data_IF_070216639155
#
_entry.id   IF_070216639155
#
_cell.length_a   1.000
_cell.length_b   1.000
_cell.length_c   1.000
_cell.angle_alpha   90.00
_cell.angle_beta   90.00
_cell.angle_gamma   90.00
#
_symmetry.space_group_name_H-M   'P 1'
#
loop_
_entity.id
_entity.type
_entity.pdbx_description
1 polymer ?
#
# COMPACT_ATOMS: atom_id res chain seq x y z
N UNK A 1 3.62 12.18 74.16
CA UNK A 1 3.24 12.35 73.12
C UNK A 1 4.33 12.56 71.90
N UNK A 2 4.82 11.25 71.66
CA UNK A 2 6.15 11.66 70.61
C UNK A 2 5.62 11.49 69.10
N UNK A 3 5.82 12.17 67.95
CA UNK A 3 5.58 11.89 66.72
C UNK A 3 6.08 10.99 66.32
N UNK A 4 6.07 9.77 65.07
CA UNK A 4 6.76 9.28 64.50
C UNK A 4 7.53 9.77 63.16
N UNK A 5 8.82 9.40 63.19
CA UNK A 5 9.55 9.99 62.28
C UNK A 5 9.27 10.09 60.73
N UNK A 6 9.39 10.52 59.88
CA UNK A 6 8.93 10.63 58.35
C UNK A 6 9.79 9.76 57.75
N UNK A 7 9.09 8.74 56.54
CA UNK A 7 9.65 7.77 55.86
C UNK A 7 10.43 8.98 54.66
N UNK A 8 11.60 8.87 54.38
CA UNK A 8 12.31 9.06 53.41
C UNK A 8 12.04 8.71 52.47
N UNK A 9 11.20 8.96 50.97
CA UNK A 9 10.92 8.48 49.95
C UNK A 9 12.30 9.05 49.15
N UNK A 10 12.43 7.54 48.89
CA UNK A 10 13.97 7.61 47.66
C UNK A 10 13.10 8.10 46.37
N UNK A 11 13.35 9.09 45.76
CA UNK A 11 13.04 9.82 44.46
C UNK A 11 13.84 8.32 43.45
N UNK A 12 13.46 7.69 42.72
CA UNK A 12 13.94 7.02 41.52
C UNK A 12 14.26 7.95 40.32
N UNK A 13 15.61 8.79 40.70
CA UNK A 13 16.31 9.27 39.61
C UNK A 13 16.11 8.31 38.67
N UNK A 14 14.95 8.32 37.19
CA UNK A 14 14.87 7.90 36.43
C UNK A 14 16.20 8.68 35.62
N UNK A 15 17.30 8.27 35.53
CA UNK A 15 18.58 8.81 34.30
C UNK A 15 17.32 8.62 32.73
N UNK A 16 16.89 9.91 32.55
CA UNK A 16 16.31 9.90 30.78
C UNK A 16 17.84 10.36 30.38
N UNK A 17 18.54 9.05 29.96
CA UNK A 17 20.10 9.58 29.22
C UNK A 17 19.61 9.79 28.20
N UNK A 18 20.58 10.58 27.15
CA UNK A 18 20.29 10.97 26.07
C UNK A 18 20.46 10.08 25.14
N UNK A 19 19.43 9.29 24.48
CA UNK A 19 19.21 8.53 23.92
C UNK A 19 19.50 8.51 22.49
N UNK A 20 20.10 7.83 21.95
CA UNK A 20 21.04 7.68 20.66
C UNK A 20 19.94 7.79 19.87
N UNK A 21 19.65 8.88 18.84
CA UNK A 21 18.33 8.63 17.37
C UNK A 21 18.99 7.76 16.32
N UNK A 22 19.93 7.32 16.49
CA UNK A 22 20.58 6.02 15.37
C UNK A 22 20.52 4.64 15.62
N UNK A 23 20.39 4.49 16.92
CA UNK A 23 20.10 3.11 17.52
C UNK A 23 18.68 3.16 18.46
N UNK A 24 17.54 3.26 17.87
CA UNK A 24 16.02 2.87 18.58
C UNK A 24 16.47 1.71 19.40
N UNK A 25 16.56 1.38 20.68
CA UNK A 25 16.34 0.64 21.67
C UNK A 25 15.13 -0.56 20.97
N UNK A 26 15.40 -1.86 20.45
CA UNK A 26 14.24 -3.30 20.71
C UNK A 26 14.41 -3.95 21.33
N UNK A 27 13.65 -3.68 22.46
CA UNK A 27 13.34 -4.95 22.91
C UNK A 27 11.90 -4.71 23.11
N UNK A 28 11.05 -5.54 22.70
CA UNK A 28 9.82 -5.55 22.82
C UNK A 28 9.18 -5.76 24.11
N UNK A 29 10.36 -6.76 25.07
CA UNK A 29 10.22 -6.96 25.80
C UNK A 29 10.97 -6.21 27.63
N UNK A 30 10.81 -4.55 26.64
CA UNK A 30 11.57 -3.78 27.73
C UNK A 30 10.67 -2.31 27.13
N UNK A 31 10.25 -2.53 25.92
CA UNK A 31 9.41 -0.77 25.14
C UNK A 31 8.03 -1.22 24.63
N UNK A 32 7.01 -0.47 24.87
CA UNK A 32 5.74 -0.14 24.41
C UNK A 32 6.02 -0.20 22.66
N UNK A 33 5.35 -0.85 21.53
CA UNK A 33 5.33 -0.18 20.14
C UNK A 33 5.06 1.08 20.04
N UNK A 34 3.97 2.34 21.06
CA UNK A 34 3.89 3.56 20.32
C UNK A 34 5.53 4.13 20.93
N UNK A 35 6.75 3.43 21.14
CA UNK A 35 7.77 4.62 22.09
C UNK A 35 8.98 3.91 20.54
N UNK A 36 8.40 2.31 20.38
CA UNK A 36 9.21 2.13 19.12
C UNK A 36 8.98 2.95 17.74
N UNK A 37 7.66 3.02 17.55
CA UNK A 37 7.19 4.08 16.16
C UNK A 37 8.00 4.92 16.74
N UNK A 38 7.88 5.50 17.35
CA UNK A 38 8.58 7.42 18.06
C UNK A 38 9.73 7.44 17.80
N UNK A 39 10.48 6.36 18.20
CA UNK A 39 11.62 6.48 17.62
C UNK A 39 12.11 6.26 16.44
N UNK A 40 11.57 5.30 15.88
CA UNK A 40 12.04 5.02 14.21
C UNK A 40 11.60 5.97 13.59
N UNK A 41 10.76 6.43 13.59
CA UNK A 41 10.29 8.21 12.88
C UNK A 41 11.22 8.82 12.87
N UNK A 42 11.77 9.51 14.75
CA UNK A 42 12.56 10.45 14.55
C UNK A 42 13.77 10.25 14.05
N UNK A 43 14.43 9.06 14.05
CA UNK A 43 15.48 8.32 13.29
C UNK A 43 15.66 8.47 12.11
N UNK A 44 14.60 8.68 11.42
CA UNK A 44 13.89 8.48 9.93
C UNK A 44 14.47 10.14 9.44
N UNK A 45 13.97 11.20 10.66
CA UNK A 45 14.39 12.11 10.11
C UNK A 45 15.61 12.81 10.92
N UNK A 46 16.21 12.42 11.66
CA UNK A 46 17.39 12.62 12.85
C UNK A 46 18.86 12.94 11.60
N UNK A 47 20.06 13.51 11.57
CA UNK A 47 20.95 13.57 10.58
C UNK A 47 21.30 11.91 11.21
N UNK A 48 22.57 11.82 9.93
CA UNK A 48 23.44 10.93 9.89
C UNK A 48 24.29 10.69 11.52
N UNK A 49 24.92 9.84 11.83
CA UNK A 49 26.28 10.09 12.72
C UNK A 49 27.38 10.64 11.60
N UNK A 50 28.40 10.99 12.77
CA UNK A 50 29.05 12.16 12.43
C UNK A 50 30.26 11.28 11.41
N UNK A 51 30.07 9.72 11.81
CA UNK A 51 31.15 8.91 11.01
C UNK A 51 30.29 8.79 9.34
N UNK A 52 29.23 8.38 9.25
CA UNK A 52 28.32 8.56 8.18
C UNK A 52 28.44 9.74 7.55
N UNK A 53 28.33 10.65 8.35
CA UNK A 53 28.28 11.95 7.98
C UNK A 53 29.27 12.99 6.93
N UNK A 54 30.90 11.66 7.48
CA UNK A 54 31.73 12.10 7.27
C UNK A 54 32.01 11.27 5.74
N UNK A 55 31.68 9.92 5.75
CA UNK A 55 32.00 9.33 4.85
C UNK A 55 30.87 9.78 3.51
N UNK A 56 29.73 10.87 3.75
CA UNK A 56 28.71 11.06 2.28
C UNK A 56 29.54 12.25 2.40
N UNK A 57 29.79 13.11 3.01
CA UNK A 57 30.44 14.36 2.20
C UNK A 57 32.18 13.70 1.73
N UNK A 58 32.57 12.50 1.86
CA UNK A 58 33.67 12.48 0.87
C UNK A 58 33.32 12.03 -0.47
N UNK A 59 32.16 11.29 -0.38
CA UNK A 59 31.62 11.46 -1.88
C UNK A 59 30.78 12.12 -2.30
N UNK A 60 30.08 13.37 -1.60
CA UNK A 60 30.33 14.49 -2.42
C UNK A 60 31.16 15.11 -3.23
N UNK A 61 32.16 15.05 -2.52
CA UNK A 61 33.73 15.94 -2.54
C UNK A 61 34.44 15.06 -3.76
N UNK A 62 34.39 13.84 -4.06
CA UNK A 62 34.44 13.28 -5.26
C UNK A 62 33.91 13.26 -6.42
N UNK A 63 32.31 13.34 -5.98
CA UNK A 63 31.56 13.43 -7.45
C UNK A 63 31.55 15.07 -7.78
N UNK A 64 31.54 16.05 -7.44
CA UNK A 64 32.02 17.21 -7.66
C UNK A 64 33.35 17.62 -8.40
N UNK A 65 34.61 17.04 -7.97
CA UNK A 65 35.16 16.81 -8.63
C UNK A 65 35.53 15.94 -9.82
N UNK A 66 34.73 15.19 -9.74
CA UNK A 66 34.98 14.29 -11.54
C UNK A 66 33.91 15.21 -12.47
N UNK A 67 32.70 15.81 -11.76
CA UNK A 67 31.50 16.60 -12.24
C UNK A 67 32.70 17.90 -13.34
N UNK A 68 33.66 18.44 -12.29
CA UNK A 68 34.09 19.98 -12.63
C UNK A 68 35.63 18.69 -13.89
N UNK A 69 35.75 18.10 -13.73
CA UNK A 69 36.94 17.13 -14.71
C UNK A 69 36.03 16.66 -15.61
N UNK A 70 35.02 16.46 -15.80
CA UNK A 70 33.70 15.68 -17.15
C UNK A 70 33.47 17.37 -17.91
N UNK A 71 32.83 18.60 -17.21
CA UNK A 71 33.19 19.53 -17.75
C UNK A 71 34.01 19.97 -18.53
N UNK A 72 35.23 20.02 -17.68
CA UNK A 72 36.78 20.44 -18.29
C UNK A 72 36.75 20.23 -19.77
N UNK A 73 37.05 18.67 -20.14
CA UNK A 73 36.57 17.84 -20.71
C UNK A 73 36.14 18.42 -22.05
N UNK A 74 34.58 18.38 -21.38
CA UNK A 74 33.41 18.62 -22.53
C UNK A 74 34.29 19.75 -23.16
N UNK A 75 34.48 21.10 -22.61
CA UNK A 75 34.66 22.36 -23.65
C UNK A 75 36.26 22.26 -24.21
N UNK A 76 37.49 20.91 -23.77
CA UNK A 76 38.75 21.20 -24.16
C UNK A 76 37.98 20.15 -25.49
N UNK A 77 37.50 18.98 -25.69
CA UNK A 77 36.69 18.60 -26.50
C UNK A 77 36.25 19.33 -27.89
N UNK A 78 35.61 20.18 -27.31
CA UNK A 78 34.73 21.44 -28.50
C UNK A 78 35.74 22.16 -29.03
N UNK A 79 36.59 22.82 -28.13
CA UNK A 79 37.82 23.23 -28.36
C UNK A 79 38.79 23.08 -29.25
N UNK A 80 39.52 21.99 -29.33
CA UNK A 80 40.26 21.13 -30.06
C UNK A 80 39.68 20.32 -31.47
N UNK A 81 38.46 20.42 -31.32
CA UNK A 81 37.99 19.31 -32.13
C UNK A 81 37.97 17.79 -31.65
N UNK A 82 38.12 17.54 -30.36
CA UNK A 82 38.49 16.40 -30.40
C UNK A 82 37.74 15.61 -29.34
N UNK A 83 37.54 13.88 -29.46
CA UNK A 83 36.31 13.10 -28.70
C UNK A 83 37.06 12.24 -27.91
N UNK A 84 37.72 13.28 -26.57
CA UNK A 84 38.14 12.27 -25.46
C UNK A 84 36.94 11.74 -24.75
N UNK A 85 37.14 10.61 -24.27
CA UNK A 85 35.98 9.66 -23.71
C UNK A 85 36.04 10.93 -21.98
N UNK A 86 34.42 10.81 -21.55
CA UNK A 86 34.38 11.35 -20.50
C UNK A 86 34.20 10.15 -19.29
N UNK A 87 35.15 10.57 -18.42
CA UNK A 87 34.97 10.01 -17.14
C UNK A 87 33.71 9.48 -16.61
N UNK A 88 33.47 8.25 -16.32
CA UNK A 88 31.96 7.73 -16.06
C UNK A 88 32.44 7.61 -14.56
N UNK A 89 31.09 7.87 -13.84
CA UNK A 89 30.42 8.14 -12.69
C UNK A 89 30.92 6.63 -12.11
N UNK A 90 31.28 6.66 -10.92
CA UNK A 90 31.38 5.52 -10.56
C UNK A 90 30.65 4.57 -9.73
N UNK A 91 30.00 3.13 -9.57
CA UNK A 91 29.01 2.37 -8.65
C UNK A 91 28.89 2.99 -7.77
N UNK A 92 27.54 3.24 -6.82
CA UNK A 92 27.37 4.21 -6.00
C UNK A 92 26.48 2.84 -4.44
N UNK A 93 25.87 2.19 -4.82
CA UNK A 93 25.62 1.13 -4.32
C UNK A 93 24.58 0.21 -5.54
N UNK A 94 24.02 -0.91 -5.21
CA UNK A 94 23.28 -1.52 -6.13
C UNK A 94 22.20 -3.19 -5.41
N UNK A 95 21.16 -3.12 -5.59
CA UNK A 95 20.37 -4.17 -4.59
C UNK A 95 20.01 -5.68 -5.21
N UNK A 96 20.30 -6.15 -3.55
CA UNK A 96 20.24 -7.77 -4.73
C UNK A 96 19.74 -8.12 -5.70
N UNK A 97 20.46 -9.55 -5.86
CA UNK A 97 20.02 -9.87 -7.28
C UNK A 97 18.88 -10.93 -6.74
N UNK A 98 18.40 -11.41 -8.11
CA UNK A 98 17.00 -12.53 -7.81
C UNK A 98 17.46 -13.38 -6.98
N UNK A 99 18.75 -14.16 -7.08
CA UNK A 99 19.38 -15.31 -6.66
C UNK A 99 19.16 -14.88 -4.97
N UNK A 100 19.63 -13.43 -4.50
CA UNK A 100 20.01 -13.43 -3.39
C UNK A 100 18.70 -12.52 -2.40
N UNK A 101 17.25 -12.22 -3.46
CA UNK A 101 15.94 -11.85 -2.85
C UNK A 101 15.20 -12.33 -3.88
N UNK A 102 13.89 -12.86 -3.12
CA UNK A 102 12.48 -12.97 -4.11
C UNK A 102 11.98 -11.80 -4.14
N UNK A 103 12.86 -10.31 -3.75
CA UNK A 103 11.72 -9.31 -5.03
C UNK A 103 12.81 -8.23 -5.43
N UNK A 104 14.33 -8.35 -4.89
CA UNK A 104 14.78 -7.35 -6.01
C UNK A 104 15.24 -7.87 -7.41
N UNK A 105 15.62 -7.02 -8.03
CA UNK A 105 16.66 -7.23 -9.22
C UNK A 105 17.95 -7.14 -9.86
N UNK A 106 18.75 -7.04 -8.76
CA UNK A 106 20.71 -6.24 -8.69
C UNK A 106 20.69 -5.23 -9.57
N UNK A 107 19.53 -4.29 -9.12
CA UNK A 107 19.38 -2.40 -10.16
C UNK A 107 20.90 -1.84 -9.56
N UNK A 108 21.74 -1.10 -10.42
CA UNK A 108 22.68 -0.96 -10.04
C UNK A 108 22.62 1.15 -9.97
N UNK A 109 23.25 1.76 -9.25
CA UNK A 109 23.29 3.30 -9.23
C UNK A 109 24.16 3.54 -9.13
N UNK A 110 24.80 4.84 -9.95
CA UNK A 110 26.02 5.41 -9.78
C UNK A 110 25.94 6.49 -9.14
N UNK A 111 26.95 7.29 -8.69
CA UNK A 111 27.08 8.15 -7.81
C UNK A 111 26.51 9.20 -7.79
N UNK A 112 26.47 9.73 -9.55
CA UNK A 112 25.37 10.94 -9.84
C UNK A 112 23.84 10.77 -9.85
N UNK A 113 23.20 9.44 -9.56
CA UNK A 113 21.93 9.04 -9.51
C UNK A 113 21.81 9.24 -8.02
N UNK A 114 23.05 8.56 -7.30
CA UNK A 114 22.34 8.16 -5.93
C UNK A 114 23.11 9.93 -4.89
N UNK A 115 23.78 10.48 -4.94
CA UNK A 115 23.80 11.31 -5.15
C UNK A 115 23.26 12.57 -5.14
N UNK A 116 22.75 12.36 -6.76
CA UNK A 116 21.43 13.72 -6.63
C UNK A 116 20.21 13.43 -5.64
N UNK A 117 19.84 12.49 -5.02
CA UNK A 117 19.05 12.74 -3.83
C UNK A 117 19.31 13.79 -3.26
N UNK A 118 20.20 14.12 -2.64
CA UNK A 118 20.78 15.16 -1.92
C UNK A 118 19.97 16.44 -2.36
N UNK A 119 19.69 17.17 -3.73
CA UNK A 119 19.29 18.30 -4.32
C UNK A 119 17.98 18.58 -4.01
N UNK A 120 17.69 19.11 -3.39
CA UNK A 120 16.50 19.56 -3.26
C UNK A 120 15.38 19.71 -4.30
N UNK A 121 16.29 21.27 -5.40
CA UNK A 121 15.53 21.06 -6.60
C UNK A 121 15.74 20.07 -7.67
N UNK A 122 16.67 18.93 -7.59
CA UNK A 122 16.53 18.67 -8.88
C UNK A 122 16.00 17.03 -8.85
N UNK A 123 14.87 16.87 -7.46
CA UNK A 123 14.28 15.98 -7.82
C UNK A 123 14.82 14.68 -7.53
N UNK A 124 14.23 13.42 -6.83
CA UNK A 124 14.94 11.89 -6.56
C UNK A 124 14.94 11.04 -8.11
N UNK A 125 15.88 10.70 -8.62
CA UNK A 125 15.70 9.69 -9.50
C UNK A 125 14.81 9.29 -9.20
N UNK A 126 14.45 8.41 -10.20
CA UNK A 126 13.81 7.01 -10.48
C UNK A 126 14.36 6.22 -9.78
N UNK A 127 14.75 5.49 -10.61
CA UNK A 127 15.97 4.45 -10.22
C UNK A 127 16.28 4.02 -8.70
N UNK A 128 16.51 5.45 -7.86
CA UNK A 128 16.64 5.48 -6.22
C UNK A 128 15.93 5.22 -5.53
N UNK A 129 14.16 5.89 -6.05
CA UNK A 129 13.00 5.06 -5.17
C UNK A 129 12.62 3.90 -5.44
N UNK A 130 12.86 3.37 -6.59
CA UNK A 130 12.78 1.88 -7.03
C UNK A 130 13.25 0.72 -6.14
N UNK A 131 14.77 1.56 -6.00
CA UNK A 131 16.23 0.30 -5.41
C UNK A 131 15.83 1.11 -3.90
N UNK A 132 14.90 1.85 -3.19
CA UNK A 132 14.18 1.94 -2.27
C UNK A 132 13.58 1.37 -1.58
N UNK A 133 12.30 0.84 -2.31
CA UNK A 133 11.41 0.27 -2.42
C UNK A 133 11.78 -1.55 -2.18
N UNK A 134 12.76 -1.54 -2.93
CA UNK A 134 13.51 -2.87 -3.11
C UNK A 134 14.12 -3.37 -1.53
N UNK A 135 14.94 -2.37 -1.34
CA UNK A 135 15.55 -2.50 0.39
C UNK A 135 14.39 -2.81 1.12
N UNK A 136 13.37 -1.34 1.27
CA UNK A 136 12.34 -1.81 2.02
C UNK A 136 11.32 -3.28 1.85
N UNK A 137 11.72 -3.97 1.13
CA UNK A 137 10.65 -4.97 0.86
C UNK A 137 11.64 -6.38 1.15
N UNK A 138 12.86 -6.00 0.89
CA UNK A 138 13.47 -7.35 0.87
C UNK A 138 13.81 -7.60 2.80
N UNK A 139 14.32 -6.23 3.15
CA UNK A 139 14.36 -6.25 4.67
C UNK A 139 13.26 -6.68 5.60
N UNK A 140 12.30 -6.13 5.08
CA UNK A 140 10.44 -6.87 5.49
C UNK A 140 10.54 -8.26 5.68
N UNK A 141 10.72 -8.72 4.25
CA UNK A 141 10.63 -9.99 4.16
C UNK A 141 11.67 -10.90 4.63
N UNK A 142 12.69 -10.56 4.79
CA UNK A 142 13.99 -11.48 5.60
C UNK A 142 13.65 -11.68 7.51
N UNK A 143 13.03 -10.00 7.58
CA UNK A 143 12.54 -10.12 8.95
C UNK A 143 11.42 -10.88 9.18
N UNK A 144 10.10 -11.14 8.52
CA UNK A 144 9.36 -12.32 8.43
C UNK A 144 9.32 -13.39 8.31
N UNK A 145 10.55 -13.94 7.22
CA UNK A 145 10.78 -14.89 6.86
C UNK A 145 11.58 -15.47 8.49
N UNK A 146 12.37 -15.14 9.11
CA UNK A 146 13.14 -15.23 10.70
C UNK A 146 11.75 -15.63 11.81
N UNK A 147 10.94 -15.05 11.90
CA UNK A 147 9.42 -15.24 12.37
C UNK A 147 8.27 -16.55 12.35
N UNK A 148 8.52 -16.47 10.89
CA UNK A 148 7.92 -17.82 10.31
C UNK A 148 8.58 -19.22 9.97
N UNK A 149 9.72 -18.80 10.07
CA UNK A 149 10.67 -19.90 9.51
C UNK A 149 10.37 -20.69 8.24
N UNK A 150 9.56 -19.40 7.13
CA UNK A 150 10.04 -19.47 5.87
C UNK A 150 10.61 -19.01 4.93
N UNK A 151 11.41 -19.48 4.25
CA UNK A 151 12.89 -19.36 3.51
C UNK A 151 12.18 -18.23 2.50
N UNK A 152 12.81 -16.49 2.75
CA UNK A 152 12.75 -15.76 1.70
C UNK A 152 13.64 -15.70 0.52
N UNK A 153 14.84 -16.48 0.44
CA UNK A 153 16.20 -16.40 -0.52
C UNK A 153 15.53 -16.97 -1.92
N UNK A 154 14.81 -17.68 -1.81
CA UNK A 154 14.43 -18.67 -2.74
C UNK A 154 13.51 -18.05 -3.90
N UNK A 155 14.11 -17.85 -5.19
CA UNK A 155 12.95 -16.88 -6.24
C UNK A 155 11.62 -18.17 -6.17
N UNK A 156 10.24 -17.68 -5.98
CA UNK A 156 9.34 -18.65 -5.79
C UNK A 156 8.98 -18.95 -4.25
N UNK A 157 9.70 -18.52 -3.12
CA UNK A 157 8.82 -17.86 -2.14
C UNK A 157 8.10 -17.16 -1.79
N UNK A 158 6.64 -17.23 -1.28
CA UNK A 158 5.58 -16.53 -1.29
C UNK A 158 6.37 -15.12 -0.35
N UNK A 159 6.17 -14.12 -1.45
CA UNK A 159 6.82 -12.66 -0.49
C UNK A 159 5.46 -12.18 0.46
N UNK A 160 5.62 -11.47 1.27
CA UNK A 160 4.80 -10.91 2.28
C UNK A 160 4.79 -9.28 1.72
N UNK A 161 6.10 -9.07 1.31
CA UNK A 161 5.47 -7.57 0.40
C UNK A 161 6.45 -7.54 -0.52
N UNK A 162 5.56 -7.09 -1.53
CA UNK A 162 6.11 -7.24 -2.77
C UNK A 162 5.74 -5.82 -3.35
N UNK A 163 6.13 -5.64 -4.38
CA UNK A 163 6.11 -4.09 -5.30
C UNK A 163 5.99 -4.12 -7.07
N UNK A 164 5.77 -3.92 -7.70
CA UNK A 164 5.79 -4.23 -9.14
C UNK A 164 7.23 -3.41 -9.65
N UNK A 165 8.32 -3.66 -10.04
CA UNK A 165 9.42 -3.34 -10.62
C UNK A 165 8.99 -1.95 -11.42
N UNK A 166 9.76 -1.10 -11.59
CA UNK A 166 9.37 0.13 -12.74
C UNK A 166 9.63 0.03 -14.16
N UNK A 167 10.63 -1.35 -14.52
CA UNK A 167 10.67 -1.41 -15.63
C UNK A 167 9.36 -2.37 -16.48
N UNK A 168 8.62 -2.85 -15.40
CA UNK A 168 7.13 -3.33 -16.24
C UNK A 168 6.31 -2.57 -16.01
N UNK A 169 7.16 -0.83 -16.13
CA UNK A 169 5.58 0.28 -16.65
C UNK A 169 4.11 0.21 -15.96
N UNK A 170 4.09 -0.62 -14.79
CA UNK A 170 2.47 -0.76 -14.56
C UNK A 170 2.01 -0.17 -14.13
N UNK A 171 2.16 1.18 -13.67
CA UNK A 171 1.31 1.86 -13.84
C UNK A 171 0.73 2.66 -14.98
N UNK A 172 1.34 2.91 -16.24
CA UNK A 172 1.32 3.49 -17.63
C UNK A 172 0.23 2.18 -18.43
N UNK A 173 0.91 0.60 -18.25
CA UNK A 173 0.02 0.22 -18.75
C UNK A 173 -1.35 -0.19 -18.31
N UNK A 174 -1.75 -0.44 -16.61
CA UNK A 174 -3.00 0.10 -16.12
C UNK A 174 -4.07 0.69 -16.60
N UNK A 175 -3.19 2.25 -17.06
CA UNK A 175 -3.87 3.45 -17.64
C UNK A 175 -3.89 2.53 -19.30
N UNK A 176 -3.31 1.60 -20.02
CA UNK A 176 -3.68 2.14 -21.24
C UNK A 176 -4.17 0.71 -21.46
N UNK A 177 -3.91 -0.69 -21.15
CA UNK A 177 -4.34 -1.96 -21.31
C UNK A 177 -5.73 -2.17 -20.50
N UNK A 178 -6.59 -3.24 -21.38
CA UNK A 178 -7.70 -3.50 -20.41
C UNK A 178 -7.39 -4.16 -19.02
N UNK A 179 -8.16 -4.70 -18.57
CA UNK A 179 -8.13 -5.11 -17.18
C UNK A 179 -7.82 -6.26 -17.36
N UNK A 180 -8.13 -7.59 -18.05
CA UNK A 180 -7.92 -8.69 -18.54
C UNK A 180 -6.21 -9.12 -18.49
N UNK A 181 -6.13 -8.01 -19.93
CA UNK A 181 -4.50 -8.28 -20.13
C UNK A 181 -3.73 -7.66 -19.20
N UNK A 182 -3.86 -6.61 -18.14
CA UNK A 182 -3.19 -6.63 -16.48
C UNK A 182 -3.45 -7.85 -15.74
N UNK A 183 -4.32 -8.22 -15.90
CA UNK A 183 -4.64 -9.21 -14.48
C UNK A 183 -3.62 -10.87 -15.35
N UNK A 184 -3.94 -11.29 -16.49
CA UNK A 184 -2.77 -11.79 -17.56
C UNK A 184 -1.37 -11.96 -17.23
N UNK A 185 -0.63 -10.28 -17.14
CA UNK A 185 0.70 -10.09 -17.14
C UNK A 185 0.94 -9.89 -15.57
N UNK A 186 0.34 -9.66 -14.59
CA UNK A 186 0.46 -9.24 -13.08
C UNK A 186 0.45 -11.13 -13.05
N UNK A 187 0.04 -12.27 -13.63
CA UNK A 187 0.09 -13.41 -13.31
C UNK A 187 0.88 -14.14 -13.43
N UNK A 188 2.02 -13.77 -14.38
CA UNK A 188 3.68 -13.60 -14.96
C UNK A 188 3.93 -13.57 -13.68
N UNK A 189 3.90 -12.60 -12.78
CA UNK A 189 4.92 -12.10 -11.81
C UNK A 189 4.21 -12.83 -10.30
N UNK A 190 2.91 -12.72 -9.96
CA UNK A 190 2.50 -13.04 -8.51
C UNK A 190 1.07 -13.75 -9.00
N UNK A 191 1.16 -15.21 -8.43
CA UNK A 191 -0.28 -15.68 -8.51
C UNK A 191 -1.31 -15.20 -7.53
N UNK A 192 -2.73 -15.29 -7.41
CA UNK A 192 -3.78 -15.26 -6.60
C UNK A 192 -3.61 -15.48 -5.34
N UNK A 193 -2.87 -16.89 -5.36
CA UNK A 193 -2.32 -17.64 -4.10
C UNK A 193 -1.55 -16.44 -3.17
N UNK A 194 -0.16 -16.29 -3.19
CA UNK A 194 0.43 -15.16 -3.14
C UNK A 194 0.63 -13.88 -3.05
N UNK A 195 -0.54 -13.55 -3.97
CA UNK A 195 -1.58 -12.12 -3.51
C UNK A 195 -2.13 -12.21 -1.65
N UNK A 196 -3.09 -12.78 -1.68
CA UNK A 196 -3.92 -13.23 -0.13
C UNK A 196 -2.83 -13.35 0.58
N UNK A 197 -1.42 -13.83 0.45
CA UNK A 197 -0.14 -14.00 1.30
C UNK A 197 0.44 -12.59 1.63
N UNK A 198 0.12 -11.71 0.47
CA UNK A 198 0.95 -10.23 1.13
C UNK A 198 0.15 -9.62 1.97
N UNK A 199 1.13 -8.90 3.10
CA UNK A 199 0.75 -8.16 3.81
C UNK A 199 0.39 -6.59 3.36
N UNK A 200 1.85 -6.31 1.89
CA UNK A 200 1.48 -5.30 1.55
C UNK A 200 1.97 -5.74 0.05
N UNK A 201 1.31 -5.45 -1.14
CA UNK A 201 1.60 -4.37 -2.59
C UNK A 201 1.92 -3.34 -2.68
N UNK A 202 2.85 -2.86 -3.16
CA UNK A 202 3.50 -1.73 -3.28
C UNK A 202 3.25 -1.30 -5.02
N UNK A 203 2.86 -0.12 -5.30
CA UNK A 203 2.26 0.43 -6.61
C UNK A 203 3.05 1.84 -7.12
N UNK A 204 4.51 2.09 -7.40
CA UNK A 204 4.79 3.69 -7.89
C UNK A 204 3.44 4.13 -8.62
N UNK A 205 3.17 4.97 -8.50
CA UNK A 205 1.92 6.20 -9.51
C UNK A 205 3.09 7.22 -9.92
N UNK A 206 3.14 7.07 -11.41
CA UNK A 206 3.93 8.08 -11.50
C UNK A 206 3.21 8.75 -13.10
N UNK A 207 2.73 10.37 -13.11
CA UNK A 207 2.42 10.45 -13.75
C UNK A 207 2.94 12.52 -13.94
N UNK A 208 2.50 12.65 -14.74
CA UNK A 208 3.08 14.74 -14.85
C UNK A 208 1.42 15.16 -14.53
N UNK A 209 1.42 15.91 -13.56
CA UNK A 209 0.05 16.67 -13.11
C UNK A 209 -0.13 18.02 -14.47
N UNK A 210 -1.33 18.39 -14.87
CA UNK A 210 -1.19 18.94 -15.43
C UNK A 210 -0.53 20.74 -15.25
N UNK A 211 -0.42 21.40 -16.03
CA UNK A 211 0.36 22.60 -15.96
C UNK A 211 2.36 22.40 -15.09
N UNK A 212 2.04 21.10 -14.59
CA UNK A 212 3.85 20.96 -14.68
C UNK A 212 4.59 20.11 -15.65
N UNK A 213 6.08 20.14 -15.39
CA UNK A 213 6.49 19.95 -16.38
C UNK A 213 7.20 18.92 -16.29
N UNK A 214 7.58 18.42 -14.66
CA UNK A 214 8.21 17.93 -13.77
C UNK A 214 7.31 16.74 -13.76
N UNK A 215 8.15 15.35 -13.78
CA UNK A 215 7.57 13.91 -13.09
C UNK A 215 7.37 14.13 -11.49
N UNK A 216 5.69 13.21 -10.89
CA UNK A 216 5.15 13.45 -9.86
C UNK A 216 5.11 11.61 -9.44
N UNK A 217 5.25 11.32 -8.49
CA UNK A 217 5.49 9.98 -7.75
C UNK A 217 4.10 10.52 -6.78
N UNK A 218 3.83 9.32 -6.60
CA UNK A 218 2.52 8.84 -5.40
C UNK A 218 2.62 7.35 -5.35
N UNK A 219 2.11 6.73 -3.90
CA UNK A 219 1.91 5.39 -3.57
C UNK A 219 1.04 4.97 -3.33
N UNK A 220 0.86 3.83 -4.47
CA UNK A 220 -0.21 3.04 -4.03
C UNK A 220 -0.51 2.00 -3.19
N UNK A 221 -0.96 1.51 -1.98
CA UNK A 221 -0.23 0.26 -1.71
C UNK A 221 -1.50 -0.62 -1.06
N UNK A 222 -1.47 -1.12 -1.53
CA UNK A 222 -2.80 -2.65 -1.52
C UNK A 222 -2.22 -3.25 -0.25
N UNK A 223 -3.26 -3.67 0.62
CA UNK A 223 -3.34 -4.98 2.01
C UNK A 223 -4.17 -5.98 1.67
N UNK A 224 -4.02 -7.11 1.04
CA UNK A 224 -4.81 -8.35 0.75
C UNK A 224 -5.33 -8.44 2.09
N UNK A 225 -4.42 -8.70 2.85
CA UNK A 225 -4.98 -9.40 4.19
C UNK A 225 -5.65 -8.17 5.34
N UNK A 226 -5.59 -7.16 4.72
CA UNK A 226 -6.83 -6.20 5.24
C UNK A 226 -8.01 -5.74 4.90
N UNK A 227 -7.50 -5.97 3.34
CA UNK A 227 -8.33 -5.74 1.76
C UNK A 227 -8.44 -4.23 2.09
N UNK A 228 -7.39 -3.87 2.29
CA UNK A 228 -7.21 -2.21 1.90
C UNK A 228 -6.55 -1.59 1.09
N UNK A 229 -7.00 -0.84 0.49
CA UNK A 229 -5.85 0.62 -0.68
C UNK A 229 -5.64 1.64 0.00
N UNK A 230 -4.75 1.96 0.24
CA UNK A 230 -4.04 2.92 0.62
C UNK A 230 -3.27 4.19 -0.45
N UNK A 231 -4.16 4.93 -0.92
CA UNK A 231 -3.25 6.15 -1.82
C UNK A 231 -3.06 7.03 -1.06
N UNK A 232 -1.48 7.31 -1.23
CA UNK A 232 -0.65 8.47 -0.72
C UNK A 232 -0.22 9.38 -1.66
N UNK A 233 -0.37 10.56 -1.65
CA UNK A 233 0.38 11.38 -2.73
C UNK A 233 0.92 12.95 -1.81
N UNK A 234 1.80 13.67 -1.79
CA UNK A 234 2.51 14.34 -0.96
C UNK A 234 1.93 15.55 -1.57
N UNK A 235 2.21 15.50 -3.25
CA UNK A 235 1.22 16.95 -4.08
C UNK A 235 -0.47 16.59 -3.88
N UNK A 236 -0.98 16.28 -2.92
CA UNK A 236 -2.34 16.25 -2.70
C UNK A 236 -3.01 15.58 -3.78
N UNK A 237 -3.01 15.03 -4.38
CA UNK A 237 -3.27 13.96 -5.61
C UNK A 237 -4.52 13.40 -4.48
N UNK A 238 -5.50 12.41 -4.80
CA UNK A 238 -6.15 11.74 -3.94
C UNK A 238 -6.62 10.40 -5.35
N UNK A 239 -6.01 10.47 -6.13
CA UNK A 239 -6.13 9.15 -7.14
C UNK A 239 -7.70 9.07 -7.87
N UNK A 240 -8.71 9.92 -7.50
CA UNK A 240 -10.02 10.17 -7.68
C UNK A 240 -10.05 10.87 -8.93
N UNK A 241 -11.01 10.48 -10.26
CA UNK A 241 -11.63 11.26 -10.92
C UNK A 241 -12.03 13.31 -10.47
N UNK A 242 -12.24 13.02 -9.03
CA UNK A 242 -12.60 14.41 -8.84
C UNK A 242 -11.37 14.77 -7.71
N UNK A 243 -10.09 14.63 -8.09
CA UNK A 243 -8.92 15.20 -6.89
C UNK A 243 -9.43 16.36 -6.99
N UNK A 244 -8.86 17.64 -6.09
CA UNK A 244 -8.49 18.35 -5.68
C UNK A 244 -7.13 19.26 -6.88
N UNK A 245 -6.24 18.31 -6.68
CA UNK A 245 -5.26 18.21 -7.81
C UNK A 245 -5.79 17.88 -9.66
N UNK A 246 -5.85 19.09 -10.18
CA UNK A 246 -6.21 18.95 -11.74
C UNK A 246 -4.89 18.50 -12.18
N UNK A 247 -5.49 17.53 -13.36
CA UNK A 247 -4.62 16.59 -13.59
C UNK A 247 -3.86 15.60 -12.83
N UNK A 248 -4.08 15.34 -11.28
CA UNK A 248 -3.91 13.72 -11.08
C UNK A 248 -4.23 12.93 -11.84
N UNK A 249 -3.87 11.73 -11.05
CA UNK A 249 -3.35 10.45 -12.03
C UNK A 249 -5.21 9.63 -11.90
N UNK A 250 -6.05 9.73 -11.38
CA UNK A 250 -7.31 9.39 -11.28
C UNK A 250 -6.93 7.69 -11.83
N UNK A 251 -5.78 6.92 -10.94
CA UNK A 251 -5.87 5.86 -11.67
C UNK A 251 -6.32 4.72 -10.47
N UNK A 252 -7.29 5.08 -9.27
CA UNK A 252 -7.83 4.26 -8.52
C UNK A 252 -9.46 3.66 -9.31
N UNK A 253 -9.73 3.63 -9.90
CA UNK A 253 -11.09 2.65 -10.33
C UNK A 253 -10.26 2.41 -11.16
N UNK A 254 -9.29 2.46 -11.65
CA UNK A 254 -8.76 1.00 -12.82
C UNK A 254 -7.58 0.13 -11.92
N UNK A 255 -7.16 0.76 -10.68
CA UNK A 255 -6.52 -0.35 -9.53
C UNK A 255 -8.00 -1.08 -9.29
N UNK A 256 -9.05 -0.53 -8.78
CA UNK A 256 -10.10 -1.47 -8.49
C UNK A 256 -10.40 -2.53 -9.36
N UNK A 257 -10.75 -2.13 -11.10
CA UNK A 257 -11.11 -3.09 -11.79
C UNK A 257 -9.70 -3.80 -12.33
N UNK A 258 -8.64 -3.68 -11.96
CA UNK A 258 -7.54 -4.84 -12.28
C UNK A 258 -7.84 -5.80 -11.00
N UNK A 259 -8.15 -5.01 -10.03
CA UNK A 259 -8.09 -5.88 -8.99
C UNK A 259 -9.09 -6.95 -8.75
N UNK A 260 -10.53 -6.18 -9.55
CA UNK A 260 -11.65 -7.70 -9.77
C UNK A 260 -11.07 -8.43 -10.38
N UNK A 261 -10.59 -8.31 -11.89
CA UNK A 261 -10.90 -9.30 -13.11
C UNK A 261 -9.27 -10.22 -12.62
N UNK A 262 -8.19 -9.48 -11.80
CA UNK A 262 -7.27 -10.29 -11.61
C UNK A 262 -7.63 -11.69 -10.42
N UNK A 263 -8.59 -11.34 -9.09
CA UNK A 263 -8.71 -11.60 -8.11
C UNK A 263 -10.14 -12.80 -8.59
N UNK A 264 -11.05 -12.08 -9.88
CA UNK A 264 -12.20 -12.52 -10.24
C UNK A 264 -13.07 -12.79 -9.30
N UNK A 265 -13.85 -14.26 -9.00
CA UNK A 265 -15.08 -14.91 -8.18
C UNK A 265 -14.25 -14.48 -6.30
N UNK A 266 -13.13 -14.20 -5.82
CA UNK A 266 -12.64 -13.89 -4.75
C UNK A 266 -12.74 -12.53 -4.62
N UNK A 267 -13.26 -11.46 -5.31
CA UNK A 267 -13.61 -10.25 -5.03
C UNK A 267 -14.43 -9.90 -4.73
N UNK A 268 -14.28 -9.26 -3.75
CA UNK A 268 -15.94 -8.73 -3.33
C UNK A 268 -15.58 -6.75 -2.72
N UNK A 269 -15.94 -6.27 -3.82
CA UNK A 269 -15.49 -4.50 -3.60
C UNK A 269 -16.14 -3.88 -2.10
N UNK A 270 -17.36 -4.66 -1.63
CA UNK A 270 -17.72 -3.99 -0.22
C UNK A 270 -16.93 -4.25 0.77
N UNK A 271 -16.37 -5.68 0.78
CA UNK A 271 -15.01 -6.10 1.81
C UNK A 271 -13.99 -5.08 2.02
N UNK A 272 -13.62 -3.78 0.54
CA UNK A 272 -12.60 -3.31 0.40
C UNK A 272 -12.80 -2.06 1.11
N UNK A 273 -11.41 -1.90 1.57
CA UNK A 273 -11.78 -0.30 1.93
C UNK A 273 -10.61 0.37 1.60
N UNK A 274 -11.21 2.09 1.12
CA UNK A 274 -9.89 2.81 0.20
C UNK A 274 -9.79 4.23 1.80
N UNK A 275 -8.49 3.82 1.31
CA UNK A 275 -8.10 5.79 2.20
C UNK A 275 -7.48 6.52 1.37
N UNK A 276 -7.88 7.47 1.37
CA UNK A 276 -6.85 8.52 0.29
C UNK A 276 -6.76 9.39 1.25
N UNK A 277 -5.83 10.60 0.79
CA UNK A 277 -5.19 12.00 2.08
C UNK A 277 -4.87 11.79 3.38
N UNK A 278 -4.07 10.69 3.29
CA UNK A 278 -3.68 10.26 4.60
C UNK A 278 -2.08 10.71 4.72
N UNK A 279 -1.81 11.31 3.60
CA UNK A 279 -0.09 11.66 3.69
C UNK A 279 -0.14 13.05 3.79
N UNK A 280 0.98 13.51 4.41
CA UNK A 280 1.71 14.90 4.27
C UNK A 280 1.55 15.60 3.22
N UNK A 281 1.52 16.32 3.28
CA UNK A 281 1.28 17.67 1.62
C UNK A 281 2.87 18.06 1.79
N UNK A 282 3.63 18.14 0.76
CA UNK A 282 4.69 18.46 0.60
C UNK A 282 4.61 19.98 0.08
N UNK A 283 6.05 20.77 0.40
CA UNK A 283 5.90 22.16 0.00
C UNK A 283 6.13 22.22 -2.27
N UNK A 284 5.37 22.99 -2.35
CA UNK A 284 5.32 22.63 -4.23
C UNK A 284 6.24 22.97 -4.80
N UNK A 285 7.22 23.86 -4.47
CA UNK A 285 8.53 23.93 -4.72
C UNK A 285 9.41 23.18 -5.03
N UNK A 286 9.07 22.10 -4.37
CA UNK A 286 10.31 20.67 -3.70
C UNK A 286 10.40 19.42 -4.32
N UNK A 287 11.76 19.15 -5.27
CA UNK A 287 11.11 17.63 -5.78
C UNK A 287 11.37 16.74 -4.50
N UNK A 288 10.55 16.50 -3.81
CA UNK A 288 10.72 15.81 -2.73
C UNK A 288 9.54 14.48 -2.94
N UNK A 289 8.53 14.37 -4.01
CA UNK A 289 7.62 12.93 -3.88
C UNK A 289 8.00 11.93 -3.81
N UNK A 290 9.37 11.37 -4.28
CA UNK A 290 10.03 10.45 -4.00
C UNK A 290 10.44 9.90 -2.76
N UNK A 291 10.79 10.83 -1.77
CA UNK A 291 11.00 10.92 -0.96
C UNK A 291 9.90 10.91 0.07
N UNK A 292 8.42 11.20 -0.02
CA UNK A 292 7.42 11.44 0.83
C UNK A 292 7.18 9.75 0.52
N UNK A 293 6.99 9.32 -0.85
CA UNK A 293 6.48 8.16 -1.57
C UNK A 293 6.96 6.84 -0.93
N UNK A 294 8.58 7.15 -0.49
CA UNK A 294 9.59 6.31 -0.12
C UNK A 294 9.47 5.66 1.61
N UNK A 295 9.54 7.25 2.42
CA UNK A 295 8.91 7.70 3.66
C UNK A 295 7.65 6.71 3.90
N UNK A 296 6.44 6.70 3.24
CA UNK A 296 5.23 6.55 3.66
C UNK A 296 5.18 4.50 3.36
N UNK A 297 6.19 4.12 2.22
CA UNK A 297 6.46 2.81 1.54
C UNK A 297 6.79 2.27 3.73
N UNK A 298 8.08 2.93 3.65
CA UNK A 298 8.41 2.14 4.80
C UNK A 298 7.93 1.98 6.25
N UNK A 299 7.02 3.31 6.05
CA UNK A 299 6.06 3.24 7.66
C UNK A 299 5.01 2.34 7.49
N UNK A 300 4.52 1.83 6.47
CA UNK A 300 3.73 0.58 6.17
C UNK A 300 4.44 -0.82 6.14
N UNK A 301 5.29 -0.46 5.35
CA UNK A 301 6.19 -2.02 5.44
C UNK A 301 6.97 -2.18 6.93
N UNK A 302 7.23 -1.59 7.94
CA UNK A 302 8.14 -1.47 9.46
C UNK A 302 6.85 -1.60 9.95
N UNK A 303 5.69 -1.55 9.50
CA UNK A 303 4.40 -1.62 10.89
C UNK A 303 4.16 -0.12 12.09
N UNK A 304 4.68 0.50 11.37
CA UNK A 304 4.85 2.27 11.77
C UNK A 304 3.45 2.69 11.65
N UNK A 305 2.54 2.70 10.58
CA UNK A 305 1.61 3.69 10.19
C UNK A 305 1.62 4.90 9.31
N UNK A 306 0.42 4.85 8.42
CA UNK A 306 1.10 6.41 7.71
C UNK A 306 0.73 7.84 8.79
N UNK A 307 -0.29 7.28 9.49
CA UNK A 307 -0.79 8.76 10.67
C UNK A 307 0.78 9.17 11.28
N UNK A 308 1.20 10.20 11.74
CA UNK A 308 2.50 10.73 12.08
C UNK A 308 3.89 10.04 11.67
N UNK A 309 3.13 9.77 9.94
CA UNK A 309 5.04 9.12 9.07
C UNK A 309 5.80 10.14 9.18
N UNK A 310 5.29 11.64 9.25
CA UNK A 310 6.30 12.68 9.20
C UNK A 310 5.99 13.29 10.75
N UNK A 311 6.89 13.90 11.36
CA UNK A 311 6.97 15.10 12.17
C UNK A 311 6.05 16.24 11.55
N UNK A 312 5.80 16.71 12.52
CA UNK A 312 4.82 18.23 12.63
C UNK A 312 5.80 19.12 11.69
N UNK A 313 6.57 18.91 11.93
CA UNK A 313 8.07 19.81 11.49
C UNK A 313 8.95 19.54 10.64
N UNK A 314 8.49 18.59 9.79
CA UNK A 314 8.84 17.35 8.62
C UNK A 314 9.68 18.31 7.91
N UNK A 315 8.86 19.55 7.04
CA UNK A 315 10.19 20.03 5.77
C UNK A 315 11.24 21.10 6.52
N UNK A 316 11.36 21.49 7.56
CA UNK A 316 12.84 21.73 8.04
C UNK A 316 13.62 20.58 8.12
N UNK A 317 12.94 19.39 8.70
CA UNK A 317 13.50 18.09 8.62
C UNK A 317 14.21 17.19 7.37
N UNK A 318 13.50 17.67 6.08
CA UNK A 318 13.85 16.60 5.19
C UNK A 318 14.80 17.03 4.74
N UNK A 319 15.73 17.83 4.61
CA UNK A 319 17.04 17.76 4.18
C UNK A 319 17.94 16.35 5.06
N UNK A 320 17.41 16.49 6.69
CA UNK A 320 18.05 14.89 6.89
C UNK A 320 17.15 13.41 6.75
N UNK A 321 16.21 13.91 6.42
CA UNK A 321 15.84 12.56 5.28
C UNK A 321 16.06 12.53 4.33
N UNK A 322 16.52 13.19 3.55
CA UNK A 322 17.64 13.30 2.43
C UNK A 322 18.93 12.54 2.49
N UNK A 323 19.55 13.03 3.51
CA UNK A 323 20.75 12.48 4.13
C UNK A 323 20.71 10.76 4.57
N UNK A 324 19.68 10.74 5.12
CA UNK A 324 19.66 9.33 5.46
C UNK A 324 19.17 8.42 4.35
N UNK A 325 17.74 8.93 3.71
CA UNK A 325 17.84 7.97 2.52
C UNK A 325 18.72 7.77 1.40
N UNK A 326 20.02 8.88 1.31
CA UNK A 326 21.35 8.68 0.82
C UNK A 326 22.46 7.61 1.42
N UNK A 327 22.12 7.55 2.98
CA UNK A 327 22.81 6.49 3.52
C UNK A 327 22.45 5.33 3.13
N UNK A 328 21.39 5.05 3.80
CA UNK A 328 20.72 3.56 3.42
C UNK A 328 20.77 3.03 1.96
N UNK A 329 20.52 3.90 0.74
CA UNK A 329 21.20 3.89 -0.42
C UNK A 329 22.96 3.20 -0.32
N UNK A 330 23.70 3.67 0.35
CA UNK A 330 25.41 4.00 0.30
C UNK A 330 25.26 2.70 0.89
N UNK A 331 24.70 2.12 2.26
CA UNK A 331 24.98 0.41 2.57
C UNK A 331 24.26 -0.76 2.21
N UNK A 332 23.73 0.07 0.72
CA UNK A 332 22.98 -1.30 0.46
C UNK A 332 21.54 -1.87 1.02
N UNK A 333 21.09 -0.62 1.93
CA UNK A 333 19.56 -1.12 2.37
C UNK A 333 19.71 -1.30 4.06
N UNK A 334 19.03 -1.75 4.94
CA UNK A 334 18.88 -1.68 6.41
C UNK A 334 19.66 -3.09 6.59
N UNK A 335 20.06 -3.03 7.87
CA UNK A 335 20.68 -4.21 8.37
C UNK A 335 19.36 -4.85 10.11
N UNK A 336 19.65 -6.34 10.14
CA UNK A 336 19.47 -6.72 11.48
C UNK A 336 19.66 -6.11 12.78
N UNK A 337 18.97 -5.86 13.82
CA UNK A 337 19.49 -5.84 14.99
C UNK A 337 20.68 -6.38 15.31
N UNK A 338 21.99 -5.72 15.80
CA UNK A 338 22.75 -7.00 16.96
C UNK A 338 23.40 -6.35 17.81
N UNK A 339 23.39 -7.29 18.72
CA UNK A 339 23.93 -6.69 20.21
C UNK A 339 24.90 -6.26 20.33
N UNK A 340 25.42 -5.71 21.01
CA UNK A 340 26.91 -4.44 21.35
C UNK A 340 26.80 -3.51 20.37
N UNK A 341 26.50 -3.76 18.77
CA UNK A 341 26.65 -2.68 18.03
C UNK A 341 26.26 -1.67 17.11
N UNK A 342 26.47 -0.30 16.71
CA UNK A 342 25.85 0.89 16.71
C UNK A 342 24.76 0.91 16.00
N UNK A 343 24.17 -0.40 15.71
CA UNK A 343 23.05 -0.68 14.42
C UNK A 343 22.40 0.77 13.75
N UNK A 344 23.20 1.11 12.89
CA UNK A 344 23.03 2.61 12.66
C UNK A 344 22.20 2.61 11.33
N UNK A 345 22.22 1.13 10.17
CA UNK A 345 20.93 0.76 9.34
C UNK A 345 19.86 -0.07 9.94
N UNK A 346 20.14 -0.50 11.07
CA UNK A 346 18.99 -0.79 12.07
C UNK A 346 17.26 -0.22 11.90
N UNK A 347 16.53 -0.29 11.57
CA UNK A 347 15.26 -0.36 11.80
C UNK A 347 14.32 -1.29 12.56
N UNK A 348 13.55 -0.97 13.34
CA UNK A 348 12.55 -1.91 14.12
C UNK A 348 11.58 -2.15 13.21
N UNK A 349 11.34 -3.52 13.00
CA UNK A 349 9.78 -3.88 12.80
C UNK A 349 9.23 -4.44 14.11
N UNK A 350 7.68 -3.97 13.31
CA UNK A 350 6.47 -4.30 14.58
C UNK A 350 5.57 -5.43 13.59
N UNK A 351 5.15 -6.17 13.65
CA UNK A 351 4.03 -7.14 13.27
C UNK A 351 2.72 -6.89 13.49
N UNK A 352 2.68 -5.27 13.69
CA UNK A 352 1.22 -5.08 13.77
C UNK A 352 0.68 -4.73 12.35
N UNK A 353 -0.15 -5.70 12.63
CA UNK A 353 -1.42 -5.95 11.47
C UNK A 353 -2.33 -4.85 10.74
N UNK A 354 -2.18 -4.77 9.26
CA UNK A 354 -2.82 -3.60 8.91
C UNK A 354 -4.50 -3.75 9.69
N UNK A 355 -4.71 -2.61 9.80
CA UNK A 355 -6.05 -2.41 10.22
C UNK A 355 -7.16 -1.78 8.84
N UNK A 356 -8.28 -1.81 8.96
CA UNK A 356 -9.61 -1.24 8.03
C UNK A 356 -10.57 -0.07 8.84
N UNK A 357 -9.71 -0.12 9.49
CA UNK A 357 -10.89 0.79 10.52
C UNK A 357 -11.01 2.19 10.33
N UNK A 358 -12.31 3.10 10.53
CA UNK A 358 -12.98 4.04 9.70
C UNK A 358 -12.43 5.61 10.77
N UNK A 359 -11.91 5.13 12.19
CA UNK A 359 -10.96 6.15 13.14
C UNK A 359 -9.77 6.16 12.14
N UNK A 360 -9.10 5.33 11.30
CA UNK A 360 -7.84 5.36 10.93
C UNK A 360 -8.42 6.01 10.01
N UNK A 361 -8.93 6.60 8.97
CA UNK A 361 -9.58 7.09 7.41
C UNK A 361 -9.91 6.33 6.61
N UNK A 362 -10.09 4.73 6.99
CA UNK A 362 -10.32 3.89 5.69
C UNK A 362 -12.53 4.16 6.06
N UNK A 363 -12.67 4.43 4.44
CA UNK A 363 -14.08 4.41 3.82
C UNK A 363 -14.50 3.37 3.03
N UNK A 364 -15.62 3.10 2.95
CA UNK A 364 -16.16 2.47 1.54
C UNK A 364 -15.52 2.87 0.30
N UNK A 365 -15.98 1.90 -0.64
CA UNK A 365 -15.20 2.06 -1.96
C UNK A 365 -16.37 3.43 -2.35
N UNK A 366 -16.06 4.77 -2.84
CA UNK A 366 -16.61 5.68 -3.65
C UNK A 366 -17.62 5.07 -5.03
N UNK A 367 -18.90 5.98 -5.62
CA UNK A 367 -19.32 5.38 -6.67
C UNK A 367 -18.73 5.35 -7.62
N UNK A 368 -17.61 6.65 -8.03
CA UNK A 368 -16.52 6.64 -9.29
C UNK A 368 -15.81 5.23 -9.31
N UNK A 369 -15.78 4.66 -8.46
CA UNK A 369 -14.95 3.52 -8.57
C UNK A 369 -15.67 2.08 -8.46
N UNK A 370 -16.89 2.04 -8.22
CA UNK A 370 -17.68 1.32 -8.31
C UNK A 370 -18.37 0.84 -9.69
N UNK A 371 -18.65 2.40 -10.64
CA UNK A 371 -19.12 2.34 -11.62
C UNK A 371 -18.03 1.68 -12.80
N UNK A 372 -16.83 1.93 -12.48
CA UNK A 372 -15.87 1.18 -13.74
C UNK A 372 -16.00 -0.19 -13.47
N UNK A 373 -16.16 -0.92 -12.65
CA UNK A 373 -16.29 -2.50 -12.16
C UNK A 373 -17.25 -2.85 -13.06
N UNK A 374 -16.99 -4.20 -13.61
CA UNK A 374 -17.84 -5.15 -14.13
C UNK A 374 -19.43 -5.23 -13.01
N UNK A 375 -20.49 -5.61 -14.07
CA UNK A 375 -21.89 -4.90 -13.64
C UNK A 375 -22.10 -6.04 -12.75
N UNK A 376 -21.85 -7.57 -13.05
CA UNK A 376 -21.69 -8.43 -11.87
C UNK A 376 -20.84 -8.35 -10.65
N UNK A 377 -20.12 -8.13 -10.81
CA UNK A 377 -18.96 -7.15 -9.80
C UNK A 377 -19.35 -6.75 -8.07
N UNK A 378 -19.97 -5.43 -9.07
CA UNK A 378 -20.62 -4.40 -8.12
C UNK A 378 -21.26 -4.72 -7.61
N UNK A 379 -22.20 -5.42 -8.50
CA UNK A 379 -23.85 -6.09 -7.94
C UNK A 379 -23.72 -7.44 -6.90
N UNK A 380 -22.60 -7.25 -6.40
CA UNK A 380 -22.49 -9.18 -5.34
C UNK A 380 -22.67 -8.23 -3.99
N UNK A 381 -23.12 -7.26 -3.90
CA UNK A 381 -23.49 -6.71 -2.14
C UNK A 381 -24.66 -7.25 -2.55
N UNK A 382 -25.78 -7.64 -3.26
CA UNK A 382 -27.92 -7.39 -2.56
C UNK A 382 -27.11 -9.34 -2.89
N UNK A 383 -26.60 -10.00 -3.43
CA UNK A 383 -26.38 -11.43 -3.34
C UNK A 383 -25.90 -11.75 -1.92
N UNK A 384 -24.70 -10.91 -1.47
CA UNK A 384 -24.64 -11.35 0.00
C UNK A 384 -25.18 -10.74 1.16
N UNK A 385 -25.79 -9.84 0.92
CA UNK A 385 -27.12 -9.34 2.12
C UNK A 385 -28.34 -9.83 2.38
N UNK A 386 -28.58 -10.61 0.85
CA UNK A 386 -29.95 -11.62 0.58
C UNK A 386 -29.79 -12.84 1.31
N UNK A 387 -28.10 -13.23 1.31
CA UNK A 387 -27.90 -14.80 1.68
C UNK A 387 -27.50 -14.22 3.11
N UNK A 388 -27.23 -13.52 3.68
CA UNK A 388 -26.74 -13.43 5.32
C UNK A 388 -27.87 -13.04 6.21
N UNK A 389 -29.40 -12.52 5.48
CA UNK A 389 -30.87 -12.60 5.49
C UNK A 389 -31.21 -13.87 5.72
N UNK A 390 -30.88 -14.43 4.41
CA UNK A 390 -31.84 -15.63 4.00
C UNK A 390 -31.07 -16.96 5.40
N UNK A 391 -29.83 -17.06 5.84
CA UNK A 391 -29.37 -17.39 6.40
C UNK A 391 -29.68 -17.17 8.34
N UNK A 392 -29.44 -16.12 8.72
CA UNK A 392 -30.09 -15.31 9.65
C UNK A 392 -31.65 -16.01 10.07
N UNK A 393 -32.74 -15.77 8.70
CA UNK A 393 -34.17 -16.48 8.73
C UNK A 393 -33.80 -17.82 9.09
N UNK A 394 -32.92 -18.63 8.50
CA UNK A 394 -33.23 -20.23 8.81
C UNK A 394 -33.08 -20.71 9.98
N UNK A 395 -31.78 -19.52 10.06
CA UNK A 395 -31.84 -19.83 12.02
C UNK A 395 -32.32 -19.35 12.86
N UNK A 396 -33.12 -18.08 12.65
CA UNK A 396 -34.38 -17.83 13.90
C UNK A 396 -35.58 -18.80 13.43
N UNK A 397 -35.55 -19.49 12.39
CA UNK A 397 -36.96 -20.44 11.76
C UNK A 397 -36.70 -21.97 12.18
N UNK A 398 -35.65 -21.91 12.49
CA UNK A 398 -35.05 -23.73 12.67
C UNK A 398 -35.17 -24.78 11.23
N UNK A 399 -34.51 -24.10 9.87
CA UNK A 399 -35.13 -24.70 8.85
C UNK A 399 -33.63 -25.55 8.61
N UNK A 400 -32.70 -25.77 9.52
CA UNK A 400 -31.31 -26.18 8.89
C UNK A 400 -30.79 -27.24 8.50
N UNK A 401 -31.78 -27.83 7.68
CA UNK A 401 -32.06 -28.93 6.95
C UNK A 401 -32.43 -28.96 5.42
N UNK A 402 -32.60 -27.56 4.60
CA UNK A 402 -33.09 -27.52 3.48
C UNK A 402 -32.08 -27.10 2.53
N UNK A 403 -30.59 -27.06 2.87
CA UNK A 403 -29.87 -26.24 1.93
C UNK A 403 -28.72 -27.54 1.02
N UNK A 404 -29.79 -27.28 -0.25
CA UNK A 404 -28.62 -27.87 -1.28
C UNK A 404 -29.01 -26.63 -2.30
N UNK A 405 -27.75 -25.94 -2.57
CA UNK A 405 -27.53 -25.11 -3.14
C UNK A 405 -27.10 -24.78 -4.45
N UNK A 406 -27.70 -25.11 -5.50
CA UNK A 406 -27.00 -25.06 -6.98
C UNK A 406 -26.36 -23.79 -7.39
N UNK A 407 -25.43 -23.71 -7.57
CA UNK A 407 -24.68 -22.76 -8.23
C UNK A 407 -25.34 -22.24 -9.52
N UNK A 408 -26.09 -21.46 -9.52
CA UNK A 408 -27.07 -20.64 -10.44
C UNK A 408 -26.20 -19.41 -11.08
N UNK A 409 -25.07 -19.55 -11.92
CA UNK A 409 -24.49 -18.43 -12.89
C UNK A 409 -25.58 -18.22 -14.08
N UNK A 410 -26.49 -16.83 -13.54
CA UNK A 410 -27.24 -15.86 -14.60
C UNK A 410 -28.00 -15.05 -13.91
N UNK A 411 -28.13 -14.10 -14.38
CA UNK A 411 -28.84 -12.82 -14.20
C UNK A 411 -30.30 -12.99 -14.13
N UNK A 412 -30.26 -13.38 -12.61
CA UNK A 412 -31.79 -13.17 -11.55
C UNK A 412 -32.06 -11.77 -11.14
N UNK A 413 -33.16 -11.25 -11.09
CA UNK A 413 -33.84 -10.37 -10.36
C UNK A 413 -34.76 -10.97 -9.52
N UNK A 414 -34.20 -10.98 -8.11
CA UNK A 414 -35.72 -11.73 -7.24
C UNK A 414 -36.63 -10.76 -7.02
N UNK A 415 -37.88 -11.25 -6.57
CA UNK A 415 -39.14 -10.24 -6.40
C UNK A 415 -39.09 -11.34 -5.18
N UNK A 416 -38.84 -10.93 -3.82
CA UNK A 416 -39.75 -11.43 -2.65
C UNK A 416 -40.88 -11.39 -2.65
N UNK A 417 -42.11 -11.41 -2.85
CA UNK A 417 -43.24 -11.08 -2.06
C UNK A 417 -43.96 -11.74 -1.04
N UNK A 418 -44.08 -11.30 -0.33
CA UNK A 418 -44.80 -11.73 1.51
C UNK A 418 -46.06 -11.73 1.67
N UNK A 419 -46.59 -13.03 0.85
CA UNK A 419 -47.99 -13.23 1.29
C UNK A 419 -48.72 -13.70 2.47
N UNK A 420 -49.63 -12.97 2.84
CA UNK A 420 -50.21 -13.34 4.48
C UNK A 420 -51.69 -14.18 4.15
N UNK A 421 -51.18 -15.54 3.77
CA UNK A 421 -52.62 -16.22 3.86
C UNK A 421 -53.02 -16.56 5.12
N UNK A 422 -54.51 -15.67 5.06
CA UNK A 422 -55.50 -15.69 6.04
C UNK A 422 -56.50 -17.43 5.55
N UNK A 423 -55.78 -18.13 6.44
CA UNK A 423 -57.10 -19.60 6.52
C UNK A 423 -58.19 -19.19 7.04
N UNK A 424 -58.92 -19.17 6.23
CA UNK A 424 -60.60 -18.44 6.30
C UNK A 424 -61.40 -19.23 6.83
N UNK A 425 -62.81 -19.13 7.93
CA UNK A 425 -63.76 -19.72 7.98
C UNK A 425 -63.44 -20.49 9.54
N UNK A 426 -64.36 -20.69 10.00
CA UNK A 426 -65.15 -20.74 10.84
C UNK A 426 -64.94 -21.90 12.06
N UNK A 427 -65.23 -21.52 13.46
CA UNK A 427 -65.76 -22.09 14.79
C UNK A 427 -64.53 -23.04 15.47
N UNK A 428 -65.21 -22.95 16.50
CA UNK A 428 -64.89 -23.02 17.72
C UNK A 428 -64.38 -24.40 18.48
N UNK A 429 -62.75 -24.44 18.81
CA UNK A 429 -62.33 -25.27 20.00
C UNK A 429 -60.79 -26.09 19.56
N UNK A 430 -60.09 -25.22 20.68
CA UNK A 430 -58.79 -26.14 20.68
C UNK A 430 -58.27 -26.65 19.43
N UNK A 431 -57.45 -25.52 19.14
CA UNK A 431 -56.23 -26.41 17.99
C UNK A 431 -54.57 -25.15 18.13
N UNK A 432 -54.19 -25.50 19.59
CA UNK A 432 -52.89 -24.63 19.24
C UNK A 432 -51.88 -25.83 18.52
N UNK A 433 -51.99 -25.76 17.08
CA UNK A 433 -50.73 -26.28 16.21
C UNK A 433 -50.81 -25.24 15.18
N UNK A 434 -50.98 -23.76 14.92
CA UNK A 434 -51.03 -22.78 13.97
C UNK A 434 -49.23 -23.81 12.96
N UNK A 435 -49.82 -24.72 12.36
CA UNK A 435 -49.02 -25.30 11.36
C UNK A 435 -48.26 -23.38 10.11
N UNK A 436 -47.27 -23.14 9.59
CA UNK A 436 -46.84 -21.96 8.76
C UNK A 436 -46.31 -22.76 7.88
N UNK A 437 -47.19 -22.71 6.49
CA UNK A 437 -46.71 -23.15 5.43
C UNK A 437 -45.74 -21.73 4.64
N UNK A 438 -44.37 -22.11 4.64
CA UNK A 438 -43.63 -20.79 3.64
C UNK A 438 -43.75 -21.82 2.35
N UNK A 439 -44.89 -21.18 1.29
CA UNK A 439 -44.36 -20.82 -0.01
C UNK A 439 -43.24 -20.14 -0.33
N UNK A 440 -42.40 -20.40 -1.14
CA UNK A 440 -41.09 -20.08 -1.77
C UNK A 440 -41.68 -19.96 -3.29
N UNK A 441 -42.06 -19.15 -4.21
CA UNK A 441 -42.80 -18.88 -5.86
C UNK A 441 -41.86 -17.91 -6.18
N UNK A 442 -41.11 -18.80 -7.07
CA UNK A 442 -40.11 -17.91 -7.69
C UNK A 442 -41.02 -17.70 -9.50
N UNK A 443 -41.06 -16.64 -9.16
CA UNK A 443 -41.58 -16.38 -10.93
C UNK A 443 -40.24 -15.48 -11.96
N UNK A 444 -40.19 -16.05 -13.06
CA UNK A 444 -39.13 -15.51 -14.37
C UNK A 444 -39.95 -14.05 -14.65
N UNK A 445 -39.24 -12.57 -14.53
CA UNK A 445 -40.12 -11.84 -15.37
C UNK A 445 -38.74 -11.42 -16.46
N UNK A 446 -39.17 -12.26 -17.56
CA UNK A 446 -38.11 -11.41 -18.67
C UNK A 446 -38.75 -9.82 -19.18
N UNK A 447 -38.19 -9.30 -19.21
CA UNK A 447 -38.60 -7.56 -19.60
C UNK A 447 -37.52 -8.15 -21.33
N UNK A 448 -38.24 -8.18 -21.97
CA UNK A 448 -37.17 -8.40 -23.83
C UNK A 448 -38.14 -6.75 -23.83
N UNK A 449 -37.12 -5.60 -24.22
CA UNK A 449 -37.41 -4.52 -25.06
C UNK A 449 -37.06 -4.96 -26.42
N UNK A 450 -38.38 -4.72 -26.84
CA UNK A 450 -38.53 -4.90 -28.25
C UNK A 450 -40.37 -4.25 -28.59
N UNK A 451 -39.89 -2.91 -29.44
CA UNK A 451 -40.66 -2.43 -30.01
C UNK A 451 -41.41 -3.40 -31.20
N UNK A 452 -43.14 -3.64 -31.16
CA UNK A 452 -43.58 -3.40 -32.49
C UNK A 452 -45.02 -3.61 -32.45
N UNK A 453 -45.73 -2.73 -33.18
CA UNK A 453 -46.57 -2.14 -33.26
C UNK A 453 -48.38 -3.05 -32.65
N UNK A 454 -49.26 -2.16 -32.67
CA UNK A 454 -50.89 -3.36 -32.59
C UNK A 454 -51.10 -3.66 -33.80
N UNK A 455 -52.11 -4.85 -32.78
CA UNK A 455 -53.40 -4.87 -33.51
C UNK A 455 -54.30 -5.74 -32.64
N UNK A 456 -55.65 -5.13 -32.68
CA UNK A 456 -56.57 -5.94 -32.01
C UNK A 456 -56.89 -7.02 -32.04
N UNK A 457 -57.59 -7.79 -31.49
CA UNK A 457 -58.70 -8.47 -31.60
C UNK A 457 -59.18 -9.82 -30.08
N UNK A 458 -60.41 -9.07 -29.64
CA UNK A 458 -61.08 -10.31 -29.01
C UNK A 458 -60.92 -11.34 -28.10
N UNK A 459 -61.61 -12.10 -27.43
CA UNK A 459 -62.40 -12.57 -26.47
C UNK A 459 -61.96 -14.17 -27.07
N UNK A 460 -61.67 -15.28 -26.07
CA UNK A 460 -62.34 -16.37 -25.31
C UNK A 460 -61.34 -16.62 -24.24
#
# INVERSE_FOLDING_TARGET
MSAPPLATFHMFSCHLGVMNPNAPDHQPDKARDIVIVRLAREKMFSPPDDETAKKLNKRVRAFDDLTNLRIRIRIQNKQKFQAQSLPQFPLFTWTPTADESNVCTGVRINSRQGLRVLDPDAGTPAVCTESYLQFICDYANRWHSKLTGINYHSAGSDPRFFFFPSHQNFHNQLMSNTTEEMAQETSEHLTRAQFWKLRYLFILINFVPNLQTDAHVALCAISPEAKTVDYVCSGGDTGLPNSPRSGGSRCLPYIFAWLASFLGNSFFPYDWRLRTNAGHVQERSRGDCAIYTATHAQCLAFGYGITDAFPSDHQTKILNRRRRYVQDLMYQGFEDFKDGERNTQYYPLLDSKPTALRSEGFYSLPGAVLEVLPAEVANKRLIREIRDATYALHKRYGLEGLSEWHSLSGNCLWNIEYKRVATSEDSPATADKSGRVLIITSHLVIEHGGVLAGSDASHA
#
